data_IF_554266913459
#
_entry.id   IF_554266913459
#
_cell.length_a   1.000
_cell.length_b   1.000
_cell.length_c   1.000
_cell.angle_alpha   90.00
_cell.angle_beta   90.00
_cell.angle_gamma   90.00
#
_symmetry.space_group_name_H-M   'P 1'
#
loop_
_entity.id
_entity.type
_entity.pdbx_description
1 polymer ?
#
# COMPACT_ATOMS: atom_id res chain seq x y z
N UNK A 1 1.75 -7.23 -13.41
CA UNK A 1 0.39 -7.11 -13.50
C UNK A 1 -0.50 -7.53 -15.27
N UNK A 2 -1.37 -8.61 -14.37
CA UNK A 2 -2.04 -9.27 -15.76
C UNK A 2 -3.16 -8.39 -16.45
N UNK A 3 -2.58 -8.43 -17.46
CA UNK A 3 -3.75 -7.29 -18.72
C UNK A 3 -4.41 -7.86 -19.35
N UNK A 4 -5.99 -8.11 -19.69
CA UNK A 4 -6.78 -8.29 -20.61
C UNK A 4 -6.34 -9.15 -21.93
N UNK A 5 -6.70 -10.40 -21.57
CA UNK A 5 -6.58 -11.31 -22.30
C UNK A 5 -4.76 -11.86 -21.91
N UNK A 6 -4.40 -11.71 -21.37
CA UNK A 6 -2.92 -12.00 -21.11
C UNK A 6 -3.05 -13.25 -20.18
N UNK A 7 -2.34 -14.28 -20.18
CA UNK A 7 -2.19 -15.30 -19.02
C UNK A 7 -1.46 -14.91 -18.21
N UNK A 8 -1.87 -15.26 -16.43
CA UNK A 8 -1.71 -14.87 -15.28
C UNK A 8 -0.10 -15.70 -15.36
N UNK A 9 0.10 -16.21 -15.96
CA UNK A 9 1.55 -17.04 -15.75
C UNK A 9 2.45 -16.32 -16.70
N UNK A 10 2.13 -16.06 -17.78
CA UNK A 10 3.09 -14.73 -18.24
C UNK A 10 3.39 -13.73 -17.73
N UNK A 11 2.14 -12.90 -17.13
CA UNK A 11 2.50 -11.81 -15.97
C UNK A 11 2.90 -11.99 -14.99
N UNK A 12 3.04 -12.82 -14.45
CA UNK A 12 4.00 -13.61 -13.67
C UNK A 12 5.48 -13.59 -13.82
N UNK A 13 5.66 -14.16 -15.22
CA UNK A 13 6.99 -14.34 -15.65
C UNK A 13 8.14 -13.81 -15.86
N UNK A 14 6.61 -12.30 -16.57
CA UNK A 14 7.48 -10.51 -17.26
C UNK A 14 8.08 -10.23 -15.95
N UNK A 15 7.00 -10.31 -14.53
CA UNK A 15 7.90 -9.47 -12.89
C UNK A 15 9.07 -10.06 -12.56
N UNK A 16 9.28 -11.87 -12.77
CA UNK A 16 10.43 -12.49 -11.97
C UNK A 16 11.47 -12.11 -13.07
N UNK A 17 11.29 -12.17 -14.18
CA UNK A 17 12.51 -11.58 -15.21
C UNK A 17 12.98 -9.78 -15.24
N UNK A 18 11.62 -8.98 -14.63
CA UNK A 18 12.24 -7.69 -14.32
C UNK A 18 12.87 -7.46 -12.91
N UNK A 19 12.59 -8.59 -12.09
CA UNK A 19 13.48 -8.45 -10.54
C UNK A 19 14.58 -9.05 -10.50
N UNK A 20 15.04 -9.85 -11.51
CA UNK A 20 16.06 -10.89 -11.45
C UNK A 20 17.31 -10.22 -11.41
N UNK A 21 17.85 -10.52 -10.07
CA UNK A 21 19.87 -9.61 -10.48
C UNK A 21 19.34 -7.92 -10.15
N UNK A 22 18.22 -7.67 -9.81
CA UNK A 22 17.79 -6.18 -9.77
C UNK A 22 17.94 -5.70 -8.05
N UNK A 23 17.50 -6.53 -7.29
CA UNK A 23 17.29 -6.58 -6.34
C UNK A 23 18.38 -6.61 -5.16
N UNK A 24 18.41 -5.81 -4.47
CA UNK A 24 19.77 -6.11 -3.39
C UNK A 24 19.02 -6.73 -2.02
N UNK A 25 17.71 -7.05 -1.70
CA UNK A 25 17.02 -8.47 -0.68
C UNK A 25 16.23 -8.34 -1.32
N UNK A 26 16.00 -10.03 -0.99
CA UNK A 26 14.68 -11.10 -1.01
C UNK A 26 13.92 -10.25 -1.23
N UNK A 27 12.38 -10.50 -2.58
CA UNK A 27 11.55 -10.25 -3.01
C UNK A 27 10.77 -11.13 -3.50
N UNK A 28 9.41 -11.13 -3.25
CA UNK A 28 8.40 -11.91 -3.85
C UNK A 28 6.84 -11.13 -4.16
N UNK A 29 6.06 -11.55 -4.61
CA UNK A 29 5.34 -10.88 -5.71
C UNK A 29 3.57 -10.96 -5.32
N UNK A 30 2.74 -9.81 -5.27
CA UNK A 30 1.52 -10.10 -5.46
C UNK A 30 0.47 -10.09 -6.29
N UNK A 31 0.33 -10.79 -7.39
CA UNK A 31 -0.36 -11.35 -8.33
C UNK A 31 -1.51 -11.22 -8.66
N UNK A 32 -1.40 -9.59 -9.27
CA UNK A 32 -2.53 -9.00 -9.72
C UNK A 32 -3.41 -9.33 -10.72
N UNK A 33 -5.14 -9.97 -10.72
CA UNK A 33 -5.80 -10.34 -11.49
C UNK A 33 -6.84 -9.61 -12.31
N UNK A 34 -6.00 -9.18 -13.19
CA UNK A 34 -6.86 -7.94 -14.28
C UNK A 34 -8.02 -9.01 -15.35
N UNK A 35 -7.92 -9.96 -15.57
CA UNK A 35 -9.10 -10.55 -16.27
C UNK A 35 -9.10 -11.71 -15.47
N UNK A 36 -10.57 -12.05 -14.84
CA UNK A 36 -11.10 -13.42 -14.57
C UNK A 36 -12.02 -14.22 -15.39
N UNK A 37 -11.27 -14.96 -15.83
CA UNK A 37 -11.52 -15.90 -16.66
C UNK A 37 -10.67 -17.10 -15.85
N UNK A 38 -11.50 -18.88 -16.50
CA UNK A 38 -11.39 -19.92 -16.45
C UNK A 38 -9.96 -20.52 -15.92
N UNK A 39 -9.20 -19.85 -16.97
CA UNK A 39 -7.41 -20.10 -17.29
C UNK A 39 -7.46 -19.19 -16.06
N UNK A 40 -7.72 -18.36 -15.91
CA UNK A 40 -6.77 -17.27 -14.99
C UNK A 40 -7.00 -17.81 -13.37
N UNK A 41 -8.32 -18.49 -12.89
CA UNK A 41 -8.75 -19.16 -12.10
C UNK A 41 -8.38 -20.62 -11.46
N UNK A 42 -7.65 -21.13 -12.78
CA UNK A 42 -6.91 -22.13 -12.89
C UNK A 42 -5.46 -21.87 -12.36
N UNK A 43 -4.82 -20.59 -13.01
CA UNK A 43 -3.60 -20.34 -12.77
C UNK A 43 -3.73 -20.28 -11.54
N UNK A 44 -4.51 -19.52 -10.54
CA UNK A 44 -4.64 -19.22 -9.70
C UNK A 44 -4.19 -20.25 -8.04
N UNK A 45 -4.76 -21.41 -8.41
CA UNK A 45 -4.54 -22.78 -7.60
C UNK A 45 -3.02 -22.84 -7.74
N UNK A 46 -2.12 -22.83 -8.37
CA UNK A 46 -0.90 -23.01 -8.88
C UNK A 46 0.13 -21.81 -8.28
N UNK A 47 -0.43 -21.00 -7.95
CA UNK A 47 0.60 -19.61 -7.22
C UNK A 47 1.16 -20.40 -6.41
N UNK A 48 0.89 -20.32 -5.48
CA UNK A 48 1.15 -21.03 -3.81
C UNK A 48 2.59 -22.21 -4.23
N UNK A 49 2.32 -22.94 -5.31
CA UNK A 49 3.60 -23.99 -5.71
C UNK A 49 4.68 -22.87 -6.13
N UNK A 50 4.43 -21.78 -6.81
CA UNK A 50 5.35 -20.59 -7.36
C UNK A 50 5.72 -20.30 -5.84
N UNK A 51 5.56 -20.38 -5.11
CA UNK A 51 5.99 -19.49 -3.87
C UNK A 51 4.95 -17.95 -3.62
N UNK A 52 4.41 -18.28 -4.41
CA UNK A 52 2.91 -16.55 -4.11
C UNK A 52 1.95 -17.25 -3.56
N UNK A 53 1.93 -16.41 -2.53
CA UNK A 53 0.83 -16.54 -1.29
C UNK A 53 -0.51 -15.36 -1.13
N UNK A 54 -0.54 -14.59 -2.41
CA UNK A 54 -1.81 -13.64 -2.04
C UNK A 54 -2.20 -13.33 -4.12
N UNK A 55 -3.05 -12.96 -4.44
CA UNK A 55 -3.69 -12.50 -5.54
C UNK A 55 -4.45 -10.78 -5.05
N UNK A 56 -4.02 -10.03 -6.25
CA UNK A 56 -4.87 -8.50 -5.67
C UNK A 56 -5.56 -8.52 -6.76
N UNK A 57 -7.04 -8.05 -6.52
CA UNK A 57 -8.02 -7.12 -6.82
C UNK A 57 -8.28 -5.95 -6.15
N UNK A 58 -9.25 -5.23 -7.71
CA UNK A 58 -9.89 -4.02 -7.66
C UNK A 58 -11.24 -3.66 -7.81
N UNK A 59 -11.82 -2.92 -6.78
CA UNK A 59 -13.33 -2.39 -6.74
C UNK A 59 -13.31 -1.26 -7.63
N UNK A 60 -12.47 -0.71 -8.37
CA UNK A 60 -11.89 0.52 -8.66
C UNK A 60 -11.46 0.50 -10.63
N UNK A 61 -11.65 1.83 -10.90
CA UNK A 61 -10.94 1.79 -12.34
C UNK A 61 -11.21 0.90 -13.26
N UNK A 62 -12.58 1.57 -13.84
CA UNK A 62 -13.52 0.52 -14.80
C UNK A 62 -12.84 0.39 -15.95
N UNK A 63 -12.38 -0.45 -16.69
CA UNK A 63 -11.79 -0.66 -18.30
C UNK A 63 -10.26 -0.66 -18.16
N UNK A 64 -9.74 -0.33 -16.52
CA UNK A 64 -8.06 -0.91 -16.65
C UNK A 64 -7.94 -2.02 -16.05
N UNK A 65 -8.38 -1.45 -14.44
CA UNK A 65 -8.18 -2.79 -13.19
C UNK A 65 -9.99 -3.96 -12.69
N UNK A 66 -11.00 -2.87 -13.11
CA UNK A 66 -12.00 -3.23 -12.21
C UNK A 66 -12.35 -4.44 -12.23
N UNK A 67 -13.07 -5.37 -11.24
CA UNK A 67 -13.48 -6.70 -11.47
C UNK A 67 -14.86 -6.38 -10.81
N UNK A 68 -15.88 -6.85 -11.32
CA UNK A 68 -17.50 -6.91 -10.59
C UNK A 68 -17.31 -8.04 -9.84
N UNK A 69 -18.56 -7.82 -8.81
CA UNK A 69 -18.80 -8.97 -7.78
C UNK A 69 -18.93 -10.23 -8.03
N UNK A 70 -19.22 -10.65 -9.07
CA UNK A 70 -18.92 -11.80 -9.95
C UNK A 70 -17.95 -12.69 -10.17
N UNK A 71 -17.02 -11.89 -10.36
CA UNK A 71 -15.47 -12.13 -10.42
C UNK A 71 -14.76 -12.03 -9.26
N UNK A 72 -14.84 -11.30 -8.35
CA UNK A 72 -14.64 -10.97 -6.70
C UNK A 72 -14.88 -12.32 -6.52
N UNK A 73 -15.88 -12.42 -6.71
CA UNK A 73 -16.89 -13.79 -5.61
C UNK A 73 -15.96 -15.33 -6.40
N UNK A 74 -16.15 -15.31 -7.46
CA UNK A 74 -15.00 -17.01 -7.98
C UNK A 74 -13.75 -16.49 -7.82
N UNK A 75 -13.16 -15.61 -8.15
CA UNK A 75 -11.61 -15.44 -7.36
C UNK A 75 -11.33 -15.64 -5.61
N UNK A 76 -12.08 -14.82 -4.83
CA UNK A 76 -12.66 -15.58 -3.44
C UNK A 76 -12.75 -16.85 -2.85
N UNK A 77 -13.55 -17.67 -4.38
CA UNK A 77 -13.69 -18.79 -4.00
C UNK A 77 -12.60 -19.94 -4.21
N UNK A 78 -11.73 -19.57 -5.11
CA UNK A 78 -10.06 -19.77 -5.43
C UNK A 78 -9.49 -20.05 -4.00
N UNK A 79 -9.46 -18.40 -3.23
CA UNK A 79 -9.04 -18.23 -2.39
C UNK A 79 -9.11 -19.01 -1.32
N UNK A 80 -10.66 -19.21 -0.82
CA UNK A 80 -11.08 -20.01 -0.08
C UNK A 80 -10.58 -21.44 -0.09
N UNK A 81 -10.40 -22.31 -1.17
CA UNK A 81 -9.94 -23.59 -1.46
C UNK A 81 -8.55 -23.50 -1.14
N UNK A 82 -7.68 -22.81 -1.61
CA UNK A 82 -6.31 -22.89 -1.59
C UNK A 82 -5.55 -22.20 -0.50
N UNK A 83 -6.16 -21.29 0.25
CA UNK A 83 -5.96 -20.61 1.83
C UNK A 83 -5.04 -19.49 1.24
N UNK A 84 -5.47 -19.05 -0.28
CA UNK A 84 -4.44 -17.50 -0.99
C UNK A 84 -4.96 -16.14 -0.36
N UNK A 85 -4.54 -15.31 -0.07
CA UNK A 85 -4.67 -14.14 0.48
C UNK A 85 -5.63 -13.19 -0.37
N UNK A 86 -6.24 -12.95 -0.36
CA UNK A 86 -6.95 -11.89 -1.41
C UNK A 86 -6.34 -10.66 -0.64
N UNK A 87 -5.72 -9.55 -1.57
CA UNK A 87 -5.81 -8.24 -1.77
C UNK A 87 -6.77 -7.67 -1.95
N UNK A 88 -7.52 -6.39 -1.43
CA UNK A 88 -8.24 -5.81 -2.34
C UNK A 88 -8.00 -3.89 -1.91
N UNK A 89 -8.14 -3.84 -3.17
CA UNK A 89 -8.10 -2.16 -3.38
C UNK A 89 -10.01 -1.79 -3.63
N UNK A 90 -10.61 -1.76 -2.30
CA UNK A 90 -11.49 -1.07 -1.80
C UNK A 90 -12.12 0.04 -1.86
N UNK A 91 -12.71 0.48 -2.96
CA UNK A 91 -13.31 2.15 -3.60
C UNK A 91 -14.22 1.86 -4.34
N UNK A 92 -15.46 2.16 -4.31
CA UNK A 92 -16.61 1.92 -5.67
C UNK A 92 -15.98 3.10 -6.70
N UNK A 93 -15.34 2.03 -8.00
CA UNK A 93 -14.99 2.87 -9.12
C UNK A 93 -16.41 3.15 -10.01
N UNK A 94 -16.97 2.65 -10.00
CA UNK A 94 -18.12 3.40 -10.92
C UNK A 94 -18.98 4.77 -10.48
N UNK A 95 -19.35 4.58 -8.96
CA UNK A 95 -19.85 5.93 -8.41
C UNK A 95 -18.62 7.22 -8.56
N UNK A 96 -17.42 6.38 -7.93
CA UNK A 96 -15.86 7.72 -8.53
C UNK A 96 -15.97 7.99 -10.05
N UNK A 97 -16.62 7.47 -10.80
CA UNK A 97 -16.42 8.20 -12.13
C UNK A 97 -17.37 8.88 -12.65
N UNK A 98 -18.51 8.85 -11.96
CA UNK A 98 -20.11 9.77 -11.86
C UNK A 98 -19.50 10.65 -11.35
N UNK A 99 -18.52 10.76 -9.99
CA UNK A 99 -18.38 12.26 -9.44
C UNK A 99 -17.37 12.53 -10.30
N UNK A 100 -16.15 12.10 -10.50
CA UNK A 100 -15.21 12.69 -11.49
C UNK A 100 -15.71 13.58 -12.51
N UNK A 101 -16.81 13.32 -13.47
CA UNK A 101 -17.22 13.39 -14.40
C UNK A 101 -18.26 14.50 -14.04
N UNK A 102 -19.12 14.44 -12.66
CA UNK A 102 -19.58 15.74 -12.32
C UNK A 102 -18.54 16.86 -12.20
N UNK A 103 -17.66 16.83 -11.40
CA UNK A 103 -16.69 18.21 -10.74
C UNK A 103 -15.82 18.33 -11.95
N UNK A 104 -15.50 17.81 -13.08
CA UNK A 104 -15.03 17.99 -14.34
C UNK A 104 -15.46 19.29 -15.08
N UNK A 105 -17.25 18.67 -14.87
CA UNK A 105 -18.35 19.10 -15.79
C UNK A 105 -18.99 20.83 -15.07
N UNK A 106 -18.27 20.90 -13.60
CA UNK A 106 -18.66 22.21 -13.16
C UNK A 106 -17.36 23.08 -12.97
N UNK A 107 -16.27 22.54 -13.74
CA UNK A 107 -14.94 23.44 -13.54
C UNK A 107 -13.67 23.04 -12.69
N UNK A 108 -14.53 22.44 -11.79
CA UNK A 108 -13.52 22.12 -10.82
C UNK A 108 -12.37 20.90 -11.35
N UNK A 109 -11.07 21.22 -11.63
CA UNK A 109 -10.18 20.86 -12.25
C UNK A 109 -8.97 20.48 -11.52
N UNK A 110 -8.94 21.27 -9.79
CA UNK A 110 -7.43 21.27 -9.21
C UNK A 110 -7.56 19.75 -8.55
N UNK A 111 -6.10 19.32 -8.65
CA UNK A 111 -5.33 18.21 -7.31
C UNK A 111 -6.73 18.02 -6.66
N UNK A 112 -7.30 18.82 -5.84
CA UNK A 112 -7.83 19.48 -4.62
C UNK A 112 -9.30 18.26 -4.74
N UNK A 113 -9.66 18.60 -5.93
CA UNK A 113 -11.00 17.53 -6.21
C UNK A 113 -10.81 16.05 -6.18
N UNK A 114 -9.48 15.70 -6.84
CA UNK A 114 -9.18 14.24 -6.42
C UNK A 114 -9.39 13.44 -5.35
N UNK A 115 -9.58 14.07 -4.00
CA UNK A 115 -9.96 13.70 -3.00
C UNK A 115 -11.09 13.49 -2.84
N UNK A 116 -12.02 14.73 -3.28
CA UNK A 116 -13.60 15.05 -2.89
C UNK A 116 -14.28 14.05 -3.62
N UNK A 117 -13.57 13.61 -5.40
CA UNK A 117 -14.68 12.22 -6.12
C UNK A 117 -14.24 11.05 -5.32
N UNK A 118 -13.24 10.86 -4.66
CA UNK A 118 -13.33 9.86 -4.24
C UNK A 118 -13.45 9.88 -2.33
N UNK A 119 -14.98 10.11 -2.18
CA UNK A 119 -15.59 10.45 -1.15
C UNK A 119 -15.05 8.66 0.20
N UNK A 120 -14.86 8.99 0.85
CA UNK A 120 -14.64 8.17 2.04
C UNK A 120 -15.90 7.03 2.60
N UNK A 121 -16.83 7.51 1.83
CA UNK A 121 -18.12 6.76 1.12
C UNK A 121 -17.95 5.33 0.37
N UNK A 122 -17.47 5.86 -0.69
CA UNK A 122 -16.94 4.70 -1.24
C UNK A 122 -16.32 3.84 -1.12
N UNK A 123 -15.18 3.95 -0.09
CA UNK A 123 -14.22 3.42 0.17
C UNK A 123 -14.77 2.69 1.66
N UNK A 124 -15.52 2.74 2.54
CA UNK A 124 -16.58 2.30 3.44
C UNK A 124 -17.57 0.83 2.75
N UNK A 125 -17.95 1.44 1.87
CA UNK A 125 -19.04 0.68 1.09
C UNK A 125 -18.66 -0.68 0.57
N UNK A 126 -17.27 -0.24 -0.20
CA UNK A 126 -16.55 -1.22 -1.03
C UNK A 126 -15.65 -1.90 -0.19
N UNK A 127 -15.14 -1.30 1.30
CA UNK A 127 -14.77 -2.35 2.00
C UNK A 127 -15.55 -3.27 2.91
N UNK A 128 -16.88 -3.18 2.75
CA UNK A 128 -18.23 -3.53 3.75
C UNK A 128 -18.39 -4.97 2.78
N UNK A 129 -18.58 -4.39 1.27
CA UNK A 129 -19.10 -5.40 0.47
C UNK A 129 -18.08 -6.48 -0.12
N UNK A 130 -16.49 -5.81 0.52
CA UNK A 130 -15.31 -7.18 0.29
C UNK A 130 -15.41 -8.14 1.40
N UNK A 131 -15.61 -7.56 2.55
CA UNK A 131 -15.64 -7.91 3.94
C UNK A 131 -17.24 -9.12 3.57
N UNK A 132 -18.22 -8.98 3.18
CA UNK A 132 -19.27 -9.91 2.92
C UNK A 132 -19.37 -10.84 1.74
N UNK A 133 -18.60 -10.43 0.64
CA UNK A 133 -18.22 -11.43 0.06
C UNK A 133 -16.87 -12.47 0.14
N UNK A 134 -16.38 -12.08 0.58
CA UNK A 134 -14.85 -12.86 1.86
C UNK A 134 -15.50 -13.72 2.52
N UNK A 135 -16.60 -13.03 3.61
CA UNK A 135 -17.43 -13.35 4.32
C UNK A 135 -18.41 -15.23 4.02
N UNK A 136 -19.04 -15.11 2.78
CA UNK A 136 -19.99 -15.80 1.84
C UNK A 136 -18.91 -17.03 1.25
N UNK A 137 -17.75 -16.66 1.29
CA UNK A 137 -17.08 -17.65 0.31
C UNK A 137 -15.56 -18.22 1.64
N UNK A 138 -15.85 -17.64 2.69
CA UNK A 138 -14.74 -18.18 3.66
C UNK A 138 -13.11 -17.40 3.30
N UNK A 139 -12.96 -17.03 2.35
CA UNK A 139 -11.58 -16.67 1.96
C UNK A 139 -11.13 -15.13 2.65
N UNK A 140 -9.67 -15.57 3.04
CA UNK A 140 -8.82 -14.86 3.55
C UNK A 140 -8.94 -13.64 3.40
N UNK A 141 -9.66 -12.54 3.39
CA UNK A 141 -9.39 -11.18 2.86
C UNK A 141 -8.57 -10.08 2.86
N UNK A 142 -7.62 -9.19 2.49
CA UNK A 142 -6.70 -8.33 3.26
C UNK A 142 -6.66 -7.19 2.28
N UNK A 143 -7.47 -5.84 3.19
CA UNK A 143 -7.76 -4.57 3.08
C UNK A 143 -6.65 -3.58 2.28
N UNK A 144 -6.23 -3.44 1.47
CA UNK A 144 -4.66 -2.59 0.96
C UNK A 144 -5.16 -1.00 1.76
N UNK A 145 -4.15 -0.16 1.87
CA UNK A 145 -4.11 0.60 1.80
C UNK A 145 -4.70 1.80 2.43
N UNK A 146 -5.64 1.14 3.55
CA UNK A 146 -6.66 1.54 4.02
C UNK A 146 -6.24 3.36 4.57
N UNK A 147 -7.51 4.18 4.84
CA UNK A 147 -7.26 5.62 5.00
C UNK A 147 -8.57 6.39 4.93
N UNK A 148 -9.70 5.59 5.54
CA UNK A 148 -11.11 6.20 6.04
C UNK A 148 -11.06 5.37 7.45
N UNK A 149 -11.42 6.12 8.41
CA UNK A 149 -11.56 5.92 9.90
C UNK A 149 -13.34 4.76 9.94
N UNK A 150 -13.72 4.94 8.69
CA UNK A 150 -15.15 3.97 8.44
C UNK A 150 -15.08 3.03 8.17
N UNK A 151 -13.61 2.84 7.27
CA UNK A 151 -13.41 1.29 6.47
C UNK A 151 -12.57 0.69 7.64
N UNK A 152 -12.25 1.25 8.63
CA UNK A 152 -11.58 1.02 9.98
C UNK A 152 -12.76 0.27 10.70
N UNK A 153 -13.75 0.90 10.77
CA UNK A 153 -14.83 0.21 11.58
C UNK A 153 -15.35 -1.35 11.11
N UNK A 154 -15.00 -1.15 10.11
CA UNK A 154 -15.62 -2.40 9.06
C UNK A 154 -14.58 -3.58 9.32
N UNK A 155 -13.78 -3.09 9.20
CA UNK A 155 -12.78 -4.38 9.13
C UNK A 155 -12.32 -4.36 11.10
N UNK A 156 -12.42 -3.99 11.79
CA UNK A 156 -12.93 -3.97 13.18
C UNK A 156 -13.88 -4.90 13.52
N UNK A 157 -14.61 -4.56 13.11
CA UNK A 157 -16.31 -5.14 13.01
C UNK A 157 -16.49 -6.89 12.98
N UNK A 158 -15.57 -7.03 11.99
CA UNK A 158 -15.43 -7.66 10.95
C UNK A 158 -14.25 -9.21 11.62
N UNK A 159 -13.60 -8.50 12.11
CA UNK A 159 -12.13 -9.33 13.12
C UNK A 159 -13.21 -9.77 14.68
N UNK A 160 -13.72 -8.81 14.97
CA UNK A 160 -14.74 -8.64 16.22
C UNK A 160 -15.37 -9.67 16.04
N UNK A 161 -15.95 -10.42 15.35
CA UNK A 161 -17.23 -11.03 14.95
C UNK A 161 -16.35 -12.62 14.27
N UNK A 162 -15.02 -12.67 14.45
CA UNK A 162 -13.87 -13.71 14.23
C UNK A 162 -14.01 -14.01 12.95
N UNK A 163 -13.76 -12.99 11.85
CA UNK A 163 -14.04 -13.56 10.82
C UNK A 163 -12.37 -13.51 10.65
N UNK A 164 -11.44 -14.13 8.66
CA UNK A 164 -10.46 -14.43 8.31
C UNK A 164 -9.96 -12.84 7.75
N UNK A 165 -9.98 -11.25 8.18
CA UNK A 165 -9.86 -10.02 7.44
C UNK A 165 -8.85 -9.22 8.31
N UNK A 166 -7.97 -8.80 7.51
CA UNK A 166 -6.78 -8.34 7.62
C UNK A 166 -6.94 -6.91 6.88
N UNK A 167 -6.52 -5.69 7.60
CA UNK A 167 -6.21 -4.37 6.94
C UNK A 167 -4.55 -3.54 7.31
N UNK A 168 -4.34 -2.69 6.05
CA UNK A 168 -3.23 -2.29 6.27
C UNK A 168 -3.38 -0.99 5.98
N UNK A 169 -2.86 0.32 6.28
CA UNK A 169 -2.30 1.97 5.96
C UNK A 169 -1.11 1.83 5.37
N UNK A 170 -1.08 3.15 4.90
CA UNK A 170 0.34 3.72 4.49
C UNK A 170 0.87 4.96 5.13
N UNK A 171 2.36 5.02 5.48
CA UNK A 171 2.62 6.58 6.07
C UNK A 171 1.53 7.91 5.31
N UNK A 172 1.65 8.21 4.58
CA UNK A 172 0.31 9.11 4.08
C UNK A 172 -0.66 9.55 4.50
N UNK A 173 -1.35 8.01 5.13
CA UNK A 173 -3.11 8.28 5.65
C UNK A 173 -2.59 8.42 7.48
N UNK A 174 -1.40 8.57 7.42
CA UNK A 174 -0.82 8.70 9.08
C UNK A 174 -0.29 10.12 9.38
N UNK A 175 -0.29 10.85 8.00
CA UNK A 175 0.77 12.07 8.07
C UNK A 175 0.04 13.45 7.47
N UNK A 176 -0.55 13.02 6.43
CA UNK A 176 -1.01 14.07 5.02
C UNK A 176 -2.34 13.68 5.16
N UNK A 177 -2.54 14.93 4.09
CA UNK A 177 -4.14 15.58 4.80
C UNK A 177 -5.06 15.76 3.51
N UNK A 178 -6.24 16.02 3.14
CA UNK A 178 -6.48 16.66 1.85
C UNK A 178 -6.42 18.46 2.18
N UNK A 179 -6.34 18.92 3.20
CA UNK A 179 -6.44 20.45 3.41
C UNK A 179 -4.76 20.47 3.20
N UNK A 180 -4.01 20.40 3.49
CA UNK A 180 -2.39 20.64 3.93
C UNK A 180 -1.98 19.99 2.58
N UNK A 181 -1.96 19.37 1.86
CA UNK A 181 -1.22 18.83 1.11
C UNK A 181 -2.19 18.39 -0.37
N UNK A 182 -3.43 18.09 -0.73
CA UNK A 182 -4.15 18.41 -1.47
C UNK A 182 -4.30 19.15 -2.07
N UNK A 183 -4.98 20.16 -0.94
CA UNK A 183 -5.23 21.40 -1.14
C UNK A 183 -4.30 22.63 -1.07
N UNK A 184 -2.98 22.36 -1.63
CA UNK A 184 -1.14 23.03 -1.50
C UNK A 184 -1.97 23.82 -2.66
N UNK A 185 -1.73 25.22 -3.06
CA UNK A 185 -2.02 26.20 -3.39
C UNK A 185 -1.32 26.02 -5.55
N UNK A 186 -2.07 26.35 -6.07
CA UNK A 186 -1.71 26.18 -7.55
C UNK A 186 -2.20 24.08 -8.03
N UNK A 187 -1.07 23.82 -8.99
CA UNK A 187 -0.91 22.39 -9.00
C UNK A 187 0.62 21.64 -8.29
N UNK A 188 0.40 22.35 -7.24
CA UNK A 188 1.38 21.47 -6.25
C UNK A 188 0.84 20.24 -5.51
N UNK A 189 -0.29 20.29 -5.37
CA UNK A 189 -1.48 19.40 -4.49
C UNK A 189 -1.30 17.85 -5.67
N UNK A 190 -0.85 17.99 -6.69
CA UNK A 190 -0.61 16.93 -7.58
C UNK A 190 0.39 15.79 -7.26
N UNK A 191 1.16 16.47 -6.32
CA UNK A 191 2.81 15.74 -5.78
C UNK A 191 1.92 14.11 -4.68
N UNK A 192 0.83 14.80 -4.00
CA UNK A 192 0.27 13.71 -3.62
C UNK A 192 -1.46 13.72 -3.43
N UNK A 193 -1.37 13.30 -5.01
CA UNK A 193 -2.45 12.37 -5.93
C UNK A 193 -2.41 11.00 -5.87
N UNK A 194 -3.24 10.18 -4.88
CA UNK A 194 -2.77 9.16 -4.65
C UNK A 194 -4.17 8.54 -4.18
N UNK A 195 -4.62 7.12 -4.87
CA UNK A 195 -6.11 5.97 -4.07
C UNK A 195 -5.62 4.91 -3.71
N UNK A 196 -6.16 4.87 -2.51
CA UNK A 196 -7.57 5.69 -1.70
C UNK A 196 -6.77 7.01 -1.33
N UNK A 197 -7.60 8.29 -1.62
CA UNK A 197 -6.74 9.78 -1.50
C UNK A 197 -6.85 10.17 0.01
N UNK A 198 -5.98 11.19 0.00
CA UNK A 198 -5.64 11.66 1.22
C UNK A 198 -6.88 12.44 2.03
N UNK A 199 -7.34 11.73 3.44
CA UNK A 199 -8.46 12.54 3.59
C UNK A 199 -8.15 13.65 4.48
N UNK A 200 -9.31 14.28 4.98
CA UNK A 200 -9.65 15.51 5.81
C UNK A 200 -9.20 15.16 6.99
N UNK A 201 -7.78 16.47 7.54
CA UNK A 201 -7.45 15.92 8.56
C UNK A 201 -8.93 16.61 9.73
N UNK A 202 -9.87 17.67 9.67
CA UNK A 202 -11.03 17.55 10.46
C UNK A 202 -11.96 16.45 11.10
N UNK A 203 -11.74 15.97 10.03
CA UNK A 203 -12.79 14.52 10.28
C UNK A 203 -11.87 13.90 11.15
N UNK A 204 -10.89 13.60 11.72
CA UNK A 204 -9.57 13.18 12.25
C UNK A 204 -9.60 11.89 11.91
N UNK A 205 -9.26 11.56 10.86
CA UNK A 205 -8.89 10.07 9.68
C UNK A 205 -7.41 9.39 10.19
N UNK A 206 -6.65 11.02 10.22
CA UNK A 206 -4.90 10.29 10.44
C UNK A 206 -5.21 9.92 12.24
N UNK A 207 -5.98 10.46 13.39
CA UNK A 207 -5.36 9.95 14.57
C UNK A 207 -6.59 8.66 14.64
N UNK A 208 -7.01 8.31 13.87
CA UNK A 208 -8.19 7.30 14.02
C UNK A 208 -7.47 5.73 13.49
N UNK A 209 -6.24 6.45 11.98
CA UNK A 209 -4.82 5.10 11.80
C UNK A 209 -4.32 4.91 12.67
N UNK A 210 -4.00 5.90 13.53
CA UNK A 210 -3.10 6.06 14.46
C UNK A 210 -3.47 5.29 15.66
N UNK A 211 -4.64 5.19 15.72
CA UNK A 211 -5.46 4.47 17.04
C UNK A 211 -5.39 2.80 16.32
N UNK A 212 -5.96 2.85 15.21
CA UNK A 212 -6.26 1.61 14.60
C UNK A 212 -4.81 0.80 14.61
N UNK A 213 -3.77 1.31 14.21
CA UNK A 213 -2.47 0.60 14.41
C UNK A 213 -1.85 -0.08 16.17
N UNK A 214 -2.28 1.29 17.06
CA UNK A 214 -1.98 1.00 18.51
C UNK A 214 -3.25 -0.44 18.84
N UNK A 215 -4.17 -0.28 18.44
CA UNK A 215 -5.34 -1.36 19.15
C UNK A 215 -5.54 -3.07 18.21
N UNK A 216 -4.44 -2.55 17.26
CA UNK A 216 -4.46 -4.04 15.64
C UNK A 216 -5.77 -3.96 15.19
N UNK A 217 -6.80 -2.82 15.14
CA UNK A 217 -7.56 -2.89 14.06
C UNK A 217 -7.11 -3.36 12.69
N UNK A 218 -6.04 -2.01 12.90
CA UNK A 218 -5.19 -2.41 11.28
C UNK A 218 -3.68 -3.33 11.80
N UNK A 219 -3.59 -4.05 10.75
CA UNK A 219 -2.30 -5.31 11.12
C UNK A 219 -1.07 -4.58 10.68
N UNK A 220 -0.64 -3.83 9.75
CA UNK A 220 0.69 -3.76 9.28
C UNK A 220 0.45 -2.25 8.38
N UNK A 221 1.69 -1.51 8.15
CA UNK A 221 1.95 -0.58 7.57
C UNK A 221 2.65 -0.26 6.21
N UNK A 222 2.32 -0.57 5.31
CA UNK A 222 3.09 -0.67 3.79
C UNK A 222 2.97 0.55 3.20
N UNK A 223 3.52 1.21 1.74
CA UNK A 223 3.96 2.02 1.47
C UNK A 223 2.86 2.93 0.06
N UNK A 224 2.36 1.11 -0.50
CA UNK A 224 1.97 1.60 -1.55
C UNK A 224 3.08 2.41 -2.67
N UNK A 225 4.03 2.09 -2.87
CA UNK A 225 4.95 3.06 -3.87
C UNK A 225 4.77 2.66 -4.94
N UNK A 226 4.39 4.00 -5.48
CA UNK A 226 4.47 4.14 -6.77
C UNK A 226 4.38 5.31 -7.32
N UNK A 227 5.55 6.06 -7.67
CA UNK A 227 6.37 7.39 -7.80
C UNK A 227 6.20 7.60 -8.82
N UNK A 228 6.02 8.99 -9.45
CA UNK A 228 5.52 9.63 -10.88
C UNK A 228 6.48 10.92 -10.49
N UNK A 229 7.32 11.31 -11.39
CA UNK A 229 7.68 12.84 -11.48
C UNK A 229 6.66 13.84 -11.65
N UNK A 230 6.95 14.52 -11.08
CA UNK A 230 6.06 16.00 -11.52
C UNK A 230 6.05 16.54 -12.60
N UNK A 231 7.34 16.58 -13.51
CA UNK A 231 7.74 16.98 -15.25
C UNK A 231 7.45 15.84 -15.80
N UNK A 232 6.56 15.75 -16.27
CA UNK A 232 6.36 14.45 -17.92
C UNK A 232 5.11 13.33 -17.87
N UNK A 233 4.95 13.66 -16.25
CA UNK A 233 4.18 12.82 -15.65
C UNK A 233 2.95 13.06 -15.08
N UNK A 234 3.09 13.75 -13.34
CA UNK A 234 1.85 14.90 -12.48
C UNK A 234 1.37 15.36 -13.54
N UNK A 235 1.89 16.32 -14.47
CA UNK A 235 1.99 17.77 -15.09
C UNK A 235 0.75 17.64 -15.90
N UNK A 236 0.63 15.83 -16.88
CA UNK A 236 -0.18 15.63 -17.61
C UNK A 236 -2.01 16.00 -17.33
N UNK A 237 -2.11 16.02 -16.11
CA UNK A 237 -3.21 16.55 -15.14
C UNK A 237 -3.13 17.80 -14.70
N UNK A 238 -2.77 18.94 -15.15
CA UNK A 238 -2.87 20.13 -15.45
C UNK A 238 -4.30 20.86 -16.15
N UNK A 239 -5.19 21.38 -15.60
CA UNK A 239 -6.41 21.97 -15.80
C UNK A 239 -7.10 20.47 -15.95
N UNK A 240 -7.49 18.92 -15.55
CA UNK A 240 -7.88 18.07 -15.08
C UNK A 240 -7.59 16.98 -14.20
N UNK A 241 -8.11 17.40 -13.11
CA UNK A 241 -7.06 16.25 -12.35
C UNK A 241 -7.45 14.44 -12.30
N UNK A 242 -8.39 14.19 -13.30
CA UNK A 242 -8.28 13.09 -13.46
C UNK A 242 -7.67 12.14 -14.16
N UNK A 243 -6.85 13.09 -14.88
CA UNK A 243 -5.14 12.61 -15.35
C UNK A 243 -3.98 12.53 -15.17
N UNK A 244 -3.92 12.87 -13.55
CA UNK A 244 -3.00 13.05 -12.48
C UNK A 244 -2.64 11.45 -12.71
N UNK A 245 -1.45 11.12 -12.67
CA UNK A 245 -1.13 9.63 -12.43
C UNK A 245 -1.49 9.47 -10.78
N UNK A 246 -1.88 8.24 -10.10
CA UNK A 246 -2.19 8.32 -8.60
C UNK A 246 -0.73 7.49 -7.95
N UNK A 247 -0.41 8.30 -6.97
CA UNK A 247 0.66 7.42 -6.29
C UNK A 247 2.07 8.54 -5.93
N UNK A 248 2.39 7.80 -4.55
CA UNK A 248 3.30 9.11 -4.12
C UNK A 248 4.57 7.99 -3.72
N UNK A 249 5.81 8.69 -3.89
CA UNK A 249 7.11 7.66 -3.51
C UNK A 249 7.05 7.99 -2.21
N UNK A 250 7.28 6.65 -1.37
CA UNK A 250 7.43 6.66 0.03
C UNK A 250 7.88 5.67 0.85
N UNK A 251 8.60 4.87 -0.05
CA UNK A 251 9.42 2.99 0.40
C UNK A 251 10.60 3.75 1.29
N UNK A 252 11.65 4.39 0.42
CA UNK A 252 12.26 5.12 1.29
C UNK A 252 11.98 5.39 3.41
N UNK A 253 11.04 6.35 3.39
CA UNK A 253 11.05 6.49 4.49
C UNK A 253 9.92 5.80 5.25
N UNK A 254 9.50 4.50 4.89
CA UNK A 254 8.52 4.00 5.79
C UNK A 254 8.67 3.91 7.70
N UNK A 255 10.27 3.27 7.43
CA UNK A 255 10.72 3.18 8.88
C UNK A 255 11.08 4.45 9.54
N UNK A 256 11.28 5.46 9.17
CA UNK A 256 11.66 6.74 10.05
C UNK A 256 10.12 7.34 10.18
N UNK A 257 9.46 7.45 9.34
CA UNK A 257 8.44 7.69 9.42
C UNK A 257 6.99 7.08 10.48
N UNK A 258 7.17 5.93 10.68
CA UNK A 258 6.94 5.14 11.56
C UNK A 258 7.56 5.18 13.04
N UNK A 259 8.81 5.52 13.04
CA UNK A 259 9.77 5.51 14.29
C UNK A 259 9.37 6.93 15.00
N UNK A 260 8.99 7.93 14.17
CA UNK A 260 8.87 9.22 14.53
C UNK A 260 7.21 9.29 15.07
N UNK A 261 6.38 8.01 15.12
CA UNK A 261 5.18 7.85 15.73
C UNK A 261 5.35 7.14 17.14
N UNK A 262 6.32 6.27 17.13
CA UNK A 262 7.55 5.65 18.67
C UNK A 262 7.85 7.43 19.26
N UNK A 263 8.48 8.13 18.86
CA UNK A 263 8.55 9.12 19.62
C UNK A 263 7.83 9.92 19.61
N UNK A 264 6.52 10.39 19.66
CA UNK A 264 5.32 11.19 19.49
C UNK A 264 4.51 10.57 20.00
N UNK A 265 4.74 9.08 20.81
CA UNK A 265 4.21 8.11 21.71
C UNK A 265 2.65 7.89 21.19
N UNK A 266 2.75 8.07 19.44
CA UNK A 266 1.29 7.26 19.35
C UNK A 266 1.21 5.32 19.05
N UNK A 267 2.45 5.12 19.05
CA UNK A 267 2.68 3.99 19.16
C UNK A 267 3.30 3.29 19.94
N UNK A 268 3.92 1.63 20.41
CA UNK A 268 5.00 1.41 21.19
C UNK A 268 6.24 0.96 20.12
N UNK A 269 7.57 0.61 20.73
CA UNK A 269 8.88 0.07 20.22
C UNK A 269 8.55 -0.85 19.39
N UNK A 270 7.99 -2.21 20.32
CA UNK A 270 7.21 -3.39 19.93
C UNK A 270 6.32 -3.21 18.94
N UNK A 271 5.60 -2.46 19.18
CA UNK A 271 4.14 -2.24 18.07
C UNK A 271 4.90 -1.96 16.16
N UNK A 272 5.70 -0.65 16.53
CA UNK A 272 6.45 -0.64 15.15
C UNK A 272 7.28 -1.61 14.78
N UNK A 273 8.24 -2.50 15.53
CA UNK A 273 8.51 -4.32 15.21
C UNK A 273 7.46 -4.92 14.48
N UNK A 274 6.43 -5.08 15.04
CA UNK A 274 5.32 -6.31 15.06
C UNK A 274 5.00 -5.60 13.78
N UNK A 275 4.55 -4.50 13.13
CA UNK A 275 3.49 -3.70 12.05
C UNK A 275 4.20 -3.73 10.59
N UNK A 276 5.95 -3.72 11.34
CA UNK A 276 6.48 -3.67 10.28
C UNK A 276 7.52 -4.59 9.67
N UNK A 277 7.40 -5.81 10.42
CA UNK A 277 8.13 -6.91 10.29
C UNK A 277 7.74 -8.37 10.54
N UNK A 278 7.17 -8.14 11.62
CA UNK A 278 6.68 -9.45 12.23
C UNK A 278 5.45 -9.94 11.82
N UNK A 279 4.43 -8.76 11.68
CA UNK A 279 2.93 -8.98 11.21
C UNK A 279 3.08 -9.81 9.29
N UNK A 280 3.95 -8.74 8.80
CA UNK A 280 4.02 -8.89 7.56
C UNK A 280 4.26 -10.53 6.84
N UNK A 281 5.39 -10.83 8.02
CA UNK A 281 6.05 -12.27 7.94
C UNK A 281 5.12 -13.46 8.20
N UNK A 282 4.77 -12.98 9.33
CA UNK A 282 3.05 -14.26 9.33
C UNK A 282 1.74 -14.11 8.49
N UNK A 283 1.59 -12.85 8.05
CA UNK A 283 0.53 -13.25 6.99
C UNK A 283 0.99 -13.80 5.75
N UNK A 284 2.20 -13.27 5.04
CA UNK A 284 2.71 -14.22 4.02
C UNK A 284 3.49 -15.17 4.09
N UNK A 285 3.40 -15.98 5.11
CA UNK A 285 4.08 -17.11 5.44
C UNK A 285 5.54 -17.32 5.51
N UNK A 286 5.90 -16.15 5.69
CA UNK A 286 7.77 -16.47 5.56
C UNK A 286 7.58 -16.49 7.40
N UNK A 287 6.88 -16.39 8.44
CA UNK A 287 7.65 -16.10 9.79
C UNK A 287 8.12 -17.15 10.35
N UNK A 288 9.27 -16.96 11.17
CA UNK A 288 10.43 -18.59 11.22
C UNK A 288 11.28 -18.15 10.39
N UNK A 289 11.64 -17.89 9.54
CA UNK A 289 12.26 -17.28 8.74
C UNK A 289 12.63 -16.38 8.26
N UNK A 290 11.82 -15.55 8.41
CA UNK A 290 11.98 -13.65 8.44
C UNK A 290 10.88 -13.39 9.41
N UNK A 291 11.15 -11.82 9.52
CA UNK A 291 9.94 -11.19 10.92
C UNK A 291 10.52 -11.75 12.23
N UNK A 292 11.62 -12.36 12.89
CA UNK A 292 12.32 -12.84 13.95
C UNK A 292 13.64 -12.51 13.61
N UNK A 293 14.52 -12.42 15.06
CA UNK A 293 15.53 -12.62 15.24
C UNK A 293 15.76 -13.79 16.53
N UNK A 294 15.87 -15.42 15.62
CA UNK A 294 15.93 -16.24 15.83
C UNK A 294 17.34 -16.92 15.53
N UNK A 295 17.96 -18.26 16.38
CA UNK A 295 18.53 -19.18 15.57
C UNK A 295 18.34 -19.61 14.00
N UNK A 296 18.58 -19.96 13.21
CA UNK A 296 17.74 -20.78 12.37
C UNK A 296 16.75 -19.42 11.52
N UNK A 297 16.65 -18.36 11.50
CA UNK A 297 16.38 -17.23 11.08
C UNK A 297 17.06 -16.45 10.09
N UNK A 298 16.52 -16.48 8.95
CA UNK A 298 17.23 -15.22 8.09
C UNK A 298 18.27 -14.10 8.85
N UNK A 299 19.70 -13.99 8.63
CA UNK A 299 20.32 -12.88 8.87
C UNK A 299 19.91 -11.30 8.58
N UNK A 300 18.07 -11.29 8.44
CA UNK A 300 17.95 -9.67 7.77
C UNK A 300 17.10 -8.53 8.94
N UNK A 301 18.51 -8.13 8.96
CA UNK A 301 18.51 -7.07 10.56
C UNK A 301 19.06 -5.29 9.76
N UNK A 302 17.93 -5.18 10.23
CA UNK A 302 17.96 -3.44 10.55
C UNK A 302 18.67 -2.94 11.76
N UNK A 303 19.77 -2.29 11.85
CA UNK A 303 20.26 -1.54 12.99
C UNK A 303 19.73 -0.02 13.15
N UNK A 304 19.06 0.76 14.06
CA UNK A 304 18.09 1.97 13.84
C UNK A 304 19.02 2.78 15.06
N UNK A 305 19.47 3.93 15.15
CA UNK A 305 19.79 4.84 16.15
C UNK A 305 18.74 5.70 16.53
N UNK A 306 18.31 5.68 17.72
CA UNK A 306 17.46 6.69 18.02
C UNK A 306 17.58 7.73 18.45
N UNK A 307 18.96 8.20 18.71
CA UNK A 307 19.96 9.25 18.86
C UNK A 307 19.92 10.31 17.26
N UNK A 308 20.26 9.88 16.63
CA UNK A 308 20.29 10.03 14.93
C UNK A 308 19.19 11.20 14.66
N UNK A 309 19.61 11.96 13.64
CA UNK A 309 18.28 12.80 13.17
C UNK A 309 18.40 12.60 11.20
N UNK A 310 17.20 12.32 11.05
CA UNK A 310 17.57 12.49 9.80
C UNK A 310 16.04 13.95 8.96
N UNK A 311 16.80 14.59 7.98
CA UNK A 311 16.22 15.64 7.23
C UNK A 311 15.53 15.46 6.22
N UNK A 312 14.28 14.81 6.06
CA UNK A 312 14.07 14.35 4.53
C UNK A 312 13.59 15.29 3.21
N UNK A 313 14.45 14.94 2.21
CA UNK A 313 14.27 16.14 1.08
C UNK A 313 15.00 15.31 0.07
N UNK A 314 15.19 16.31 -1.36
CA UNK A 314 15.93 16.18 -2.16
C UNK A 314 17.49 16.53 -2.01
N UNK A 315 18.28 15.47 -2.62
CA UNK A 315 19.96 15.98 -2.60
C UNK A 315 20.34 15.77 -0.87
N UNK A 316 19.34 15.20 0.03
CA UNK A 316 19.57 14.61 1.43
C UNK A 316 19.44 13.36 1.42
N UNK A 317 18.26 12.49 1.66
CA UNK A 317 17.49 11.42 2.15
C UNK A 317 17.21 10.44 0.83
N UNK A 318 16.94 11.73 -0.17
CA UNK A 318 15.93 10.78 -1.00
C UNK A 318 17.23 10.38 -2.54
N UNK A 319 16.77 9.07 -2.33
CA UNK A 319 17.66 8.23 -3.60
C UNK A 319 16.81 8.04 -4.58
N UNK A 320 15.48 7.90 -4.32
CA UNK A 320 14.64 7.35 -5.67
C UNK A 320 15.32 8.64 -7.22
N UNK A 321 14.69 8.06 -8.05
CA UNK A 321 15.09 9.04 -9.16
C UNK A 321 13.42 9.46 -9.38
N UNK A 322 13.16 11.00 -9.14
CA UNK A 322 12.47 11.86 -8.79
C UNK A 322 12.75 12.87 -8.40
N UNK A 323 11.77 13.43 -9.13
CA UNK A 323 12.46 15.02 -9.21
C UNK A 323 11.26 16.10 -7.76
N UNK A 324 10.61 15.57 -6.81
CA UNK A 324 10.35 15.56 -5.99
C UNK A 324 9.99 14.46 -4.84
N UNK A 325 9.90 15.30 -3.31
CA UNK A 325 9.44 14.71 -2.55
C UNK A 325 8.12 14.66 -1.78
N UNK A 326 7.46 13.72 -1.52
CA UNK A 326 6.24 13.92 -0.83
C UNK A 326 6.01 14.30 0.65
N UNK A 327 7.31 14.18 1.25
CA UNK A 327 7.85 14.20 2.31
C UNK A 327 9.29 15.48 2.83
N UNK A 328 8.54 15.93 1.76
CA UNK A 328 10.11 17.51 1.66
C UNK A 328 10.24 18.04 3.00
N UNK A 329 11.19 18.04 3.64
CA UNK A 329 11.02 19.38 5.02
C UNK A 329 10.28 18.36 6.10
N UNK A 330 10.17 17.12 6.08
CA UNK A 330 10.26 16.25 7.18
C UNK A 330 11.22 15.86 8.04
N UNK A 331 11.37 16.05 9.33
CA UNK A 331 12.21 15.97 10.33
C UNK A 331 12.01 14.59 11.19
N UNK A 332 12.84 13.33 11.73
CA UNK A 332 12.54 12.83 12.62
C UNK A 332 13.66 12.59 12.92
N UNK A 333 13.29 11.98 14.54
CA UNK A 333 14.19 11.57 15.60
C UNK A 333 14.72 10.34 15.36
N UNK A 334 15.99 10.06 14.81
CA UNK A 334 16.58 8.20 14.62
C UNK A 334 17.07 8.18 13.08
N UNK A 335 17.43 7.17 12.64
CA UNK A 335 17.75 6.92 11.18
C UNK A 335 17.96 5.47 11.14
N UNK A 336 18.03 5.12 10.10
CA UNK A 336 18.60 3.43 9.87
C UNK A 336 20.00 3.87 9.77
N UNK A 337 21.14 3.04 10.78
CA UNK A 337 22.50 3.13 10.82
C UNK A 337 22.91 2.03 9.33
N UNK A 338 23.00 0.38 9.96
CA UNK A 338 23.03 -0.67 9.71
C UNK A 338 21.78 -1.47 8.82
N UNK A 339 21.55 -2.19 7.29
CA UNK A 339 20.82 -3.05 6.97
C UNK A 339 22.03 -4.39 6.60
N UNK A 340 21.61 -5.57 7.21
CA UNK A 340 21.84 -6.42 6.64
C UNK A 340 20.88 -7.25 5.88
N UNK A 341 21.30 -8.09 5.18
CA UNK A 341 20.19 -9.09 4.16
C UNK A 341 20.94 -10.32 4.21
N UNK A 342 20.55 -11.52 4.40
CA UNK A 342 20.96 -12.62 4.98
C UNK A 342 22.53 -12.63 5.63
N UNK A 343 22.57 -11.85 6.49
CA UNK A 343 23.96 -11.20 7.12
C UNK A 343 25.01 -10.47 6.44
N UNK A 344 24.63 -10.50 4.94
CA UNK A 344 25.56 -9.52 4.41
C UNK A 344 25.17 -8.22 4.18
N UNK A 345 25.80 -7.17 4.44
CA UNK A 345 26.01 -6.08 4.88
C UNK A 345 25.53 -5.42 3.85
N UNK A 346 24.38 -4.54 3.12
CA UNK A 346 23.98 -3.70 2.30
C UNK A 346 23.77 -2.29 2.25
N UNK A 347 23.62 -1.59 3.27
CA UNK A 347 23.89 -0.25 4.18
C UNK A 347 24.18 -0.11 5.27
N UNK A 348 25.13 0.70 4.84
CA UNK A 348 26.49 0.90 6.46
C UNK A 348 26.49 2.64 6.80
N UNK A 349 25.73 3.17 7.24
CA UNK A 349 25.76 4.78 7.50
C UNK A 349 25.10 5.16 5.84
N UNK A 350 25.34 6.04 5.59
CA UNK A 350 25.19 6.54 4.40
C UNK A 350 25.90 5.70 3.17
N UNK A 351 26.41 4.31 3.13
CA UNK A 351 26.91 4.09 2.42
C UNK A 351 25.80 2.43 1.76
N UNK A 352 26.35 2.49 0.40
CA UNK A 352 25.38 1.46 -0.04
C UNK A 352 26.24 0.35 -0.81
N UNK A 353 26.59 -0.59 -0.19
CA UNK A 353 28.35 -1.14 -0.56
C UNK A 353 27.79 -1.92 -1.41
N UNK A 354 26.43 -2.46 -1.96
CA UNK A 354 25.64 -3.00 -2.69
C UNK A 354 26.01 -3.43 -4.41
N UNK A 355 26.99 -3.77 -4.84
CA UNK A 355 26.93 -3.85 -6.54
C UNK A 355 25.73 -4.68 -7.06
N UNK A 356 24.96 -4.23 -7.74
CA UNK A 356 23.91 -5.22 -8.41
C UNK A 356 25.01 -5.39 -9.74
N UNK A 357 25.04 -7.13 -9.47
CA UNK A 357 25.67 -7.87 -10.42
C UNK A 357 25.19 -9.20 -10.60
#
# INVERSE_FOLDING_TARGET
MQKYGERLEDSLQTWHEMAAGQCAVDYSFHQIVGDVNDASLMALHRLADEGITSYKMFMAYPGVFYSDDAQILRAMQVGADTGLMTMMHAENGPAIDVLVAQLLAAGKTDPYYHGIARAWQLEEEATHRAIMLSNLTGAPLYVVHVSAKQAVAQLAAARDAGQNVYGETCPQYLYLSLEDNLGAPGFEGAKWVCSTPLRSKHEHHQDEMWRALRTNDIQMVSTDHCPFCMKGQKDMGVGDFSKIPNGIGSIEHRMDLLYQGVVDGRITLERWVEITSTTPARMFGLYGRKGVIAPGADADIVVYDPRGHTSIGLGKTHHMNMDHSAWEGYEIDGHVDTVLSRGKVIVDGDEYPVSYT
#
